data_IF_609010362553
#
_entry.id   IF_609010362553
#
_cell.length_a   1.000
_cell.length_b   1.000
_cell.length_c   1.000
_cell.angle_alpha   90.00
_cell.angle_beta   90.00
_cell.angle_gamma   90.00
#
_symmetry.space_group_name_H-M   'P 1'
#
loop_
_entity.id
_entity.type
_entity.pdbx_description
1 polymer ?
#
# COMPACT_ATOMS: atom_id res chain seq x y z
N UNK A 1 -0.29 13.68 -8.59
CA UNK A 1 0.81 13.72 -7.10
C UNK A 1 0.58 15.46 -6.62
N UNK A 2 -0.59 15.70 -6.43
CA UNK A 2 -1.22 17.09 -5.99
C UNK A 2 -0.49 17.91 -4.55
N UNK A 3 0.72 17.43 -4.29
CA UNK A 3 1.91 18.14 -3.43
C UNK A 3 2.40 18.95 -4.36
N UNK A 4 2.65 20.24 -4.06
CA UNK A 4 3.81 21.03 -4.26
C UNK A 4 5.00 20.84 -3.53
N UNK A 5 4.97 19.56 -3.54
CA UNK A 5 6.51 19.07 -3.06
C UNK A 5 7.81 19.10 -4.73
N UNK A 6 8.74 19.64 -4.72
CA UNK A 6 9.48 18.81 -5.13
C UNK A 6 10.59 17.60 -5.44
N UNK A 7 9.84 16.43 -3.80
CA UNK A 7 10.05 15.37 -3.84
C UNK A 7 9.52 14.45 -3.88
N UNK A 8 9.35 12.88 -4.23
CA UNK A 8 8.67 12.39 -4.23
C UNK A 8 8.48 11.05 -2.71
N UNK A 9 7.79 11.92 -2.20
CA UNK A 9 6.91 11.90 -0.64
C UNK A 9 7.50 10.33 -0.33
N UNK A 10 6.89 9.13 -1.11
CA UNK A 10 7.37 7.73 -0.73
C UNK A 10 8.28 7.32 -0.74
N UNK A 11 9.42 7.92 -1.93
CA UNK A 11 10.62 7.71 -1.67
C UNK A 11 11.56 8.66 -0.60
N UNK A 12 11.23 9.82 -0.39
CA UNK A 12 11.92 10.32 0.61
C UNK A 12 11.42 9.75 2.26
N UNK A 13 10.57 9.19 2.07
CA UNK A 13 9.98 8.51 3.71
C UNK A 13 10.99 7.02 3.64
N UNK A 14 10.69 6.62 2.89
CA UNK A 14 11.37 5.13 2.92
C UNK A 14 13.24 5.63 3.14
N UNK A 15 13.64 6.21 2.77
CA UNK A 15 15.05 6.87 2.74
C UNK A 15 15.44 7.15 4.31
N UNK A 16 14.14 7.77 4.68
CA UNK A 16 14.16 8.18 6.28
C UNK A 16 13.74 6.99 7.07
N UNK A 17 13.38 6.11 7.08
CA UNK A 17 13.10 4.64 7.79
C UNK A 17 11.79 4.77 7.98
N UNK A 18 11.14 5.63 7.38
CA UNK A 18 9.62 5.75 8.22
C UNK A 18 8.79 4.36 7.66
N UNK A 19 9.42 3.89 7.25
CA UNK A 19 8.34 2.20 6.37
C UNK A 19 9.04 1.72 4.93
N UNK A 20 8.27 0.68 4.03
CA UNK A 20 8.64 0.44 2.68
C UNK A 20 7.34 0.55 2.01
N UNK A 21 7.82 0.31 1.07
CA UNK A 21 7.16 0.75 -0.18
C UNK A 21 6.15 -0.83 -0.67
N UNK A 22 4.74 -0.86 -0.52
CA UNK A 22 3.94 -2.11 -1.13
C UNK A 22 3.31 -2.09 -2.32
N UNK A 23 3.22 -2.73 -2.79
CA UNK A 23 2.73 -3.61 -4.52
C UNK A 23 1.65 -2.32 -5.02
N UNK A 24 1.20 -1.83 -4.02
CA UNK A 24 0.15 -0.31 -4.49
C UNK A 24 0.85 0.58 -4.51
N UNK A 25 2.36 1.11 -4.31
CA UNK A 25 2.92 1.96 -4.72
C UNK A 25 3.27 3.19 -3.57
N UNK A 26 2.12 3.04 -2.23
CA UNK A 26 2.32 3.43 -1.55
C UNK A 26 3.28 3.20 -0.31
N UNK A 27 3.59 4.10 0.80
CA UNK A 27 4.49 3.51 2.27
C UNK A 27 3.09 2.67 3.38
N UNK A 28 4.19 1.96 3.44
CA UNK A 28 3.79 0.93 4.82
C UNK A 28 4.54 1.37 5.88
N UNK A 29 3.93 1.77 6.82
CA UNK A 29 4.69 1.76 8.03
C UNK A 29 4.29 0.79 8.85
N UNK A 30 5.16 0.67 9.83
CA UNK A 30 5.24 -0.63 10.86
C UNK A 30 3.89 -0.56 11.46
N UNK A 31 3.79 0.66 12.21
CA UNK A 31 2.61 0.82 13.04
C UNK A 31 1.49 1.71 12.77
N UNK A 32 1.06 2.14 11.70
CA UNK A 32 0.18 2.58 11.30
C UNK A 32 -0.48 1.99 9.61
N UNK A 33 0.59 0.91 9.50
CA UNK A 33 0.46 0.35 8.02
C UNK A 33 0.47 1.78 6.96
N UNK A 34 -0.52 1.75 5.96
CA UNK A 34 -0.51 2.31 4.86
C UNK A 34 -1.68 3.92 5.01
N UNK A 35 -1.96 4.05 6.14
CA UNK A 35 -3.14 4.74 6.91
C UNK A 35 -2.41 6.21 6.83
N UNK A 36 -1.99 6.22 6.60
CA UNK A 36 -0.39 7.54 7.15
C UNK A 36 -0.84 8.54 5.68
N UNK A 37 -0.46 10.09 5.54
CA UNK A 37 -0.50 10.83 4.80
C UNK A 37 1.38 11.59 5.12
N UNK A 38 2.19 11.43 4.02
CA UNK A 38 3.02 12.10 4.07
C UNK A 38 3.95 13.71 3.80
N UNK A 39 4.23 14.27 4.05
CA UNK A 39 4.97 15.76 3.69
C UNK A 39 6.24 15.70 4.07
N UNK A 40 7.38 16.80 3.61
CA UNK A 40 8.11 16.84 4.41
C UNK A 40 8.42 18.73 3.88
N UNK A 41 9.41 18.52 5.37
CA UNK A 41 9.89 20.52 4.88
C UNK A 41 11.62 20.22 4.80
N UNK A 42 12.32 20.70 3.56
CA UNK A 42 13.62 21.32 3.15
C UNK A 42 14.41 21.94 4.07
N UNK A 43 15.21 21.64 4.74
CA UNK A 43 16.42 22.73 5.66
C UNK A 43 18.10 22.57 5.22
N UNK A 44 18.34 23.77 4.82
CA UNK A 44 20.19 23.66 5.35
C UNK A 44 20.81 23.28 6.56
N UNK A 45 19.55 23.44 8.06
CA UNK A 45 20.05 23.30 9.02
C UNK A 45 21.01 21.88 8.58
N UNK A 46 21.53 21.49 9.47
CA UNK A 46 22.72 20.12 9.61
C UNK A 46 21.73 19.36 10.91
N UNK A 47 21.31 18.36 10.36
CA UNK A 47 20.74 17.41 11.50
C UNK A 47 21.33 15.79 11.19
N UNK A 48 21.30 15.03 12.07
CA UNK A 48 21.76 13.65 12.11
C UNK A 48 20.30 12.82 11.56
N UNK A 49 21.03 12.49 10.20
CA UNK A 49 20.25 11.71 9.76
C UNK A 49 19.61 10.39 9.79
N UNK A 50 18.67 9.90 9.81
CA UNK A 50 17.92 8.33 9.95
C UNK A 50 18.67 7.12 8.86
N UNK A 51 18.68 6.55 8.61
CA UNK A 51 18.36 5.16 7.91
C UNK A 51 17.39 4.23 7.58
N UNK A 52 17.34 3.71 6.33
CA UNK A 52 16.28 3.09 6.02
C UNK A 52 16.58 2.02 6.81
N UNK A 53 14.79 1.85 7.13
CA UNK A 53 14.20 0.73 8.13
C UNK A 53 14.50 -0.55 7.26
N UNK A 54 15.11 -1.85 8.61
CA UNK A 54 14.95 -3.47 8.16
C UNK A 54 13.22 -3.69 7.67
N UNK A 55 12.48 -2.89 8.00
CA UNK A 55 11.08 -3.43 7.95
C UNK A 55 10.82 -3.84 6.44
N UNK A 56 10.39 -4.83 5.52
CA UNK A 56 10.89 -5.61 3.98
C UNK A 56 9.28 -5.91 4.02
N UNK A 57 8.12 -5.01 2.99
CA UNK A 57 6.73 -5.40 2.84
C UNK A 57 7.26 -6.18 1.31
N UNK A 58 7.73 -6.34 0.80
CA UNK A 58 8.18 -7.08 -0.80
C UNK A 58 7.26 -8.51 -0.44
N UNK A 59 7.96 -9.37 0.59
CA UNK A 59 7.80 -10.88 0.45
C UNK A 59 5.90 -11.28 0.81
N UNK A 60 5.92 -10.61 1.88
CA UNK A 60 4.36 -10.30 1.93
C UNK A 60 3.29 -9.99 0.90
N UNK A 61 3.77 -8.90 -0.25
CA UNK A 61 3.36 -8.12 -0.69
C UNK A 61 3.21 -9.29 -2.07
N UNK A 62 4.08 -10.48 -1.78
CA UNK A 62 4.43 -11.50 -3.29
C UNK A 62 3.21 -12.28 -3.25
N UNK A 63 2.60 -12.61 -1.72
CA UNK A 63 1.33 -13.43 -1.65
C UNK A 63 0.27 -12.87 -1.41
N UNK A 64 0.40 -11.80 -0.80
CA UNK A 64 -0.91 -11.11 -0.38
C UNK A 64 -2.28 -10.50 -1.63
N UNK A 65 -1.83 -10.13 -2.21
CA UNK A 65 -2.08 -9.65 -3.56
C UNK A 65 -3.79 -8.35 -3.51
N UNK A 66 -4.11 -8.29 -1.96
CA UNK A 66 -5.70 -8.46 -2.03
C UNK A 66 -6.08 -6.98 -2.33
N UNK A 67 -5.11 -5.80 -2.43
CA UNK A 67 -4.88 -4.63 -3.40
C UNK A 67 -5.30 -4.79 -4.61
N UNK A 68 -4.73 -5.95 -5.50
CA UNK A 68 -5.23 -5.82 -7.06
C UNK A 68 -6.36 -6.65 -7.12
N UNK A 69 -7.05 -7.32 -6.24
CA UNK A 69 -8.10 -8.09 -6.19
C UNK A 69 -9.41 -7.47 -6.23
N UNK A 70 -9.14 -6.20 -5.45
CA UNK A 70 -9.87 -4.80 -4.86
C UNK A 70 -9.45 -3.77 -5.76
N UNK A 71 -8.95 -3.02 -6.41
CA UNK A 71 -8.58 -1.91 -7.20
C UNK A 71 -9.82 -2.02 -8.57
N UNK A 72 -10.88 -1.45 -7.98
CA UNK A 72 -11.66 -1.19 -9.34
C UNK A 72 -11.34 -0.80 -10.44
N UNK A 73 -9.81 -0.04 -10.73
CA UNK A 73 -9.19 0.86 -11.80
C UNK A 73 -8.36 -0.37 -12.64
N UNK A 74 -8.33 -1.22 -11.95
CA UNK A 74 -7.13 -2.55 -12.53
C UNK A 74 -5.58 -2.32 -12.14
N UNK A 75 -5.27 -0.89 -11.71
CA UNK A 75 -4.18 -0.24 -11.62
C UNK A 75 -2.94 -0.46 -11.09
N UNK A 76 -3.05 -1.96 -10.36
CA UNK A 76 -2.15 -2.38 -9.36
C UNK A 76 -1.86 -3.69 -10.32
N UNK A 77 -0.53 -3.95 -10.50
CA UNK A 77 -0.02 -5.00 -11.18
C UNK A 77 -0.45 -6.53 -10.28
N UNK A 78 -0.56 -7.62 -11.00
CA UNK A 78 -0.20 -9.00 -10.08
C UNK A 78 1.19 -9.55 -10.53
N UNK A 79 1.64 -10.25 -9.44
CA UNK A 79 2.68 -10.93 -10.01
C UNK A 79 3.86 -10.65 -9.10
N UNK A 80 5.18 -10.81 -10.33
CA UNK A 80 6.39 -10.41 -9.34
C UNK A 80 6.56 -8.63 -9.80
N UNK A 81 7.17 -8.11 -8.82
CA UNK A 81 7.96 -6.49 -9.29
C UNK A 81 9.35 -7.01 -10.06
N UNK A 82 8.87 -6.01 -11.20
CA UNK A 82 9.61 -5.86 -12.67
C UNK A 82 10.71 -4.69 -12.16
N UNK A 83 11.59 -4.84 -13.34
CA UNK A 83 13.16 -3.81 -12.93
C UNK A 83 12.58 -2.01 -13.36
N UNK A 84 12.67 -1.68 -12.91
CA UNK A 84 12.05 -0.21 -13.51
C UNK A 84 13.52 0.82 -13.56
N UNK A 85 13.98 1.42 -14.39
CA UNK A 85 15.13 2.80 -14.54
C UNK A 85 16.02 2.14 -13.21
N UNK A 86 16.29 1.04 -13.18
CA UNK A 86 17.21 0.28 -12.05
C UNK A 86 16.30 -0.07 -10.44
N UNK A 87 15.40 -0.12 -10.74
CA UNK A 87 14.92 -0.07 -9.08
C UNK A 87 13.61 -1.42 -9.81
N UNK A 88 13.87 -2.18 -8.76
CA UNK A 88 12.98 -3.47 -8.96
C UNK A 88 11.54 -3.26 -7.98
N UNK A 89 10.60 -2.75 -8.48
CA UNK A 89 9.20 -2.71 -7.55
C UNK A 89 7.98 -2.67 -8.48
N UNK A 90 6.93 -2.99 -8.16
CA UNK A 90 5.68 -2.57 -8.58
C UNK A 90 5.17 -1.59 -8.87
N UNK A 91 5.05 -0.98 -10.26
CA UNK A 91 4.96 0.08 -10.79
C UNK A 91 2.84 0.32 -11.33
N UNK A 92 2.25 1.20 -10.72
CA UNK A 92 1.07 1.01 -10.86
C UNK A 92 0.55 1.71 -12.48
N UNK A 93 -0.38 1.72 -12.72
CA UNK A 93 -0.91 2.76 -13.64
C UNK A 93 -1.47 3.92 -13.00
N UNK A 94 -0.96 4.72 -12.85
CA UNK A 94 -0.87 6.25 -12.79
C UNK A 94 -2.49 7.04 -13.45
N UNK A 95 -2.28 6.50 -14.32
CA UNK A 95 -3.39 7.17 -15.09
C UNK A 95 -4.92 6.32 -15.11
N UNK A 96 -4.98 4.78 -15.09
CA UNK A 96 -6.14 4.41 -14.35
C UNK A 96 -6.67 4.68 -13.61
N UNK A 97 -5.73 4.69 -12.15
CA UNK A 97 -6.11 4.79 -10.76
C UNK A 97 -6.81 6.52 -10.43
N UNK A 98 -6.33 7.53 -11.59
CA UNK A 98 -6.84 8.89 -11.35
C UNK A 98 -7.96 8.72 -12.35
N UNK A 99 -8.07 7.97 -13.43
CA UNK A 99 -9.03 8.01 -14.14
C UNK A 99 -10.66 7.59 -13.40
N UNK A 100 -10.32 6.35 -12.43
CA UNK A 100 -11.05 6.11 -11.53
C UNK A 100 -11.65 7.13 -10.31
N UNK A 101 -10.91 8.17 -10.13
CA UNK A 101 -11.28 9.71 -9.27
C UNK A 101 -11.98 10.05 -9.75
N UNK A 102 -11.68 10.50 -10.81
CA UNK A 102 -13.03 11.35 -11.87
C UNK A 102 -14.01 10.70 -11.50
N UNK A 103 -14.01 9.29 -12.30
CA UNK A 103 -15.32 8.85 -12.47
C UNK A 103 -16.30 8.81 -11.14
N UNK A 104 -15.62 8.69 -9.72
CA UNK A 104 -16.00 8.05 -8.47
C UNK A 104 -16.54 9.84 -8.23
N UNK A 105 -15.96 10.46 -8.71
CA UNK A 105 -16.40 12.21 -7.72
C UNK A 105 -15.62 12.38 -6.57
N UNK A 106 -14.67 11.53 -5.97
CA UNK A 106 -13.60 11.62 -4.93
C UNK A 106 -12.53 10.73 -5.45
N UNK A 107 -11.52 11.11 -4.02
CA UNK A 107 -10.43 10.12 -3.93
C UNK A 107 -11.02 8.46 -3.60
N UNK A 108 -10.20 7.76 -4.12
CA UNK A 108 -10.75 6.21 -3.92
C UNK A 108 -10.42 5.46 -2.71
N UNK A 109 -8.77 5.48 -2.72
CA UNK A 109 -8.48 5.12 -1.50
C UNK A 109 -8.55 3.30 -1.16
N UNK A 110 -9.13 2.55 -1.57
CA UNK A 110 -9.75 1.42 -1.43
C UNK A 110 -7.99 0.31 -1.55
N UNK A 111 -7.44 0.66 -1.96
CA UNK A 111 -5.70 -0.48 -1.55
C UNK A 111 -5.39 0.08 -0.57
N UNK A 112 -5.58 1.00 0.38
CA UNK A 112 -5.19 1.66 1.48
C UNK A 112 -6.15 0.67 2.32
N UNK A 113 -7.32 0.89 2.31
CA UNK A 113 -8.38 0.26 3.01
C UNK A 113 -8.17 -1.16 3.40
N UNK A 114 -8.45 -1.78 2.57
CA UNK A 114 -8.04 -3.32 2.77
C UNK A 114 -6.70 -3.93 2.34
N UNK A 115 -5.81 -3.12 2.26
CA UNK A 115 -4.58 -3.55 2.92
C UNK A 115 -4.29 -4.55 4.49
N UNK A 116 -3.45 -5.12 4.32
CA UNK A 116 -4.00 -6.20 5.86
C UNK A 116 -2.79 -5.10 7.18
N UNK A 117 -1.89 -4.18 6.20
CA UNK A 117 -1.26 -3.39 7.66
C UNK A 117 -2.10 -2.56 7.65
N UNK A 118 -3.28 -1.94 7.10
CA UNK A 118 -3.95 -0.86 7.68
C UNK A 118 -4.64 -1.51 9.22
N UNK A 119 -5.00 -2.47 8.71
CA UNK A 119 -6.06 -3.60 9.80
C UNK A 119 -5.04 -3.68 10.94
N UNK A 120 -4.06 -3.19 11.82
CA UNK A 120 -3.37 -3.19 12.63
C UNK A 120 -2.46 -4.86 12.43
N UNK A 121 -2.55 -5.21 11.38
CA UNK A 121 -1.25 -6.56 11.48
C UNK A 121 -0.36 -6.59 11.93
N UNK A 122 -0.06 -6.90 13.29
CA UNK A 122 1.38 -6.70 13.80
C UNK A 122 2.65 -7.45 13.00
N UNK A 123 3.19 -6.37 13.22
CA UNK A 123 4.86 -6.34 12.24
C UNK A 123 5.68 -7.76 12.88
N UNK A 124 5.35 -8.22 13.95
CA UNK A 124 6.08 -9.47 14.47
C UNK A 124 5.92 -10.60 13.42
N UNK A 125 4.65 -10.77 13.47
CA UNK A 125 3.92 -11.23 12.38
C UNK A 125 4.10 -11.14 11.23
N UNK A 126 4.62 -10.28 10.24
CA UNK A 126 5.23 -9.94 9.01
C UNK A 126 6.58 -10.64 8.93
N UNK A 127 7.24 -10.29 10.16
CA UNK A 127 8.74 -11.01 9.94
C UNK A 127 8.56 -12.85 10.19
N UNK A 128 7.32 -12.79 11.02
CA UNK A 128 7.33 -15.14 10.58
C UNK A 128 6.53 -15.02 9.08
N UNK A 129 5.85 -14.62 8.51
CA UNK A 129 5.77 -14.54 6.74
C UNK A 129 6.87 -15.26 6.60
N UNK A 130 8.34 -13.83 6.67
CA UNK A 130 9.25 -14.15 5.95
C UNK A 130 10.07 -15.42 5.77
N UNK A 131 9.79 -16.14 7.47
CA UNK A 131 10.51 -17.38 7.78
C UNK A 131 9.97 -18.52 7.15
N UNK A 132 7.96 -18.51 7.40
CA UNK A 132 7.31 -19.77 6.88
C UNK A 132 6.44 -18.98 6.37
N UNK A 133 6.35 -20.04 4.83
CA UNK A 133 5.27 -19.10 3.47
C UNK A 133 3.61 -19.95 4.29
N UNK A 134 3.85 -21.27 4.87
CA UNK A 134 2.68 -21.82 5.49
C UNK A 134 1.81 -20.93 6.41
N UNK A 135 2.74 -20.32 7.51
CA UNK A 135 1.85 -19.49 8.31
C UNK A 135 1.37 -17.98 7.73
N UNK A 136 1.82 -17.88 6.34
CA UNK A 136 1.55 -16.83 5.44
C UNK A 136 -0.14 -17.01 5.26
N UNK A 137 -0.57 -17.98 4.72
CA UNK A 137 -1.39 -18.45 4.39
C UNK A 137 -2.86 -18.38 5.50
N UNK A 138 -2.17 -18.98 6.60
CA UNK A 138 -2.89 -19.22 7.58
C UNK A 138 -3.58 -17.97 7.90
N UNK A 139 -3.05 -17.03 8.09
CA UNK A 139 -3.23 -15.44 8.63
C UNK A 139 -4.02 -14.78 7.69
N UNK A 140 -3.64 -14.60 6.24
CA UNK A 140 -4.20 -14.24 5.24
C UNK A 140 -5.38 -14.84 5.43
N UNK A 141 -5.73 -16.09 5.48
CA UNK A 141 -7.20 -16.59 5.61
C UNK A 141 -8.37 -16.46 6.87
N UNK A 142 -7.26 -16.13 7.58
CA UNK A 142 -8.14 -15.24 9.28
C UNK A 142 -7.89 -13.66 9.09
N UNK A 143 -7.31 -13.47 8.56
CA UNK A 143 -7.39 -11.72 8.26
C UNK A 143 -8.50 -11.66 7.38
N UNK A 144 -9.22 -12.79 5.94
CA UNK A 144 -9.96 -12.36 4.93
C UNK A 144 -11.01 -12.56 5.54
N UNK A 145 -11.18 -13.74 6.66
CA UNK A 145 -12.57 -14.12 7.11
C UNK A 145 -12.79 -12.82 8.18
N UNK A 146 -12.40 -12.07 8.97
CA UNK A 146 -12.26 -10.59 9.94
C UNK A 146 -12.63 -9.75 8.60
N UNK A 147 -12.13 -9.26 7.71
CA UNK A 147 -11.99 -8.41 7.14
C UNK A 147 -12.19 -8.49 5.55
N UNK A 148 -13.32 -9.03 5.02
CA UNK A 148 -13.50 -9.88 3.52
C UNK A 148 -13.49 -8.32 2.48
N UNK A 149 -13.04 -8.73 1.22
CA UNK A 149 -13.49 -7.85 0.47
C UNK A 149 -15.02 -7.20 0.39
N UNK A 150 -15.57 -6.30 0.70
CA UNK A 150 -17.23 -5.17 0.56
C UNK A 150 -17.06 -5.86 -0.87
N UNK A 151 -18.27 -6.60 -0.91
CA UNK A 151 -18.86 -6.60 -2.29
C UNK A 151 -19.41 -5.49 -3.21
N UNK A 152 -19.08 -5.25 -4.39
CA UNK A 152 -19.76 -4.65 -5.18
C UNK A 152 -21.24 -4.48 -5.53
N UNK A 153 -21.69 -3.60 -4.38
CA UNK A 153 -23.23 -3.30 -4.80
C UNK A 153 -23.38 -2.55 -6.14
N UNK A 154 -23.97 -3.39 -7.12
CA UNK A 154 -24.70 -2.79 -8.24
C UNK A 154 -25.99 -2.24 -8.83
N UNK A 155 -26.39 -2.69 -7.58
CA UNK A 155 -28.70 -2.15 -7.24
C UNK A 155 -27.89 -1.29 -6.44
N UNK A 156 -29.09 0.15 -7.05
CA UNK A 156 -28.90 1.36 -6.23
C UNK A 156 -30.31 0.67 -5.08
N UNK A 157 -29.77 0.81 -4.00
CA UNK A 157 -30.38 0.67 -2.43
C UNK A 157 -31.84 1.34 -3.09
N UNK A 158 -32.98 0.15 -2.09
CA UNK A 158 -34.26 1.05 -2.54
C UNK A 158 -34.76 2.10 -2.01
N UNK A 159 -33.75 2.59 -0.51
CA UNK A 159 -33.93 4.00 -0.02
C UNK A 159 -33.25 5.19 -0.66
N UNK A 160 -32.93 4.65 -2.21
CA UNK A 160 -32.29 5.80 -2.99
C UNK A 160 -33.29 5.86 -3.89
N UNK A 161 -34.43 5.71 -4.37
CA UNK A 161 -35.41 6.04 -5.49
C UNK A 161 -36.17 6.96 -4.70
#
# INVERSE_FOLDING_TARGET
MDGNYLAVMPLTARAAGLGDIGRHGLLINPTYGSRLRLGAVTTDLPLITDSPSNFNVEPFCRICEKCVRTCHAQAIPSGEPKEIHGVKRWQINQEQCFAKWLTLGTDCGICIATCPFSSNLPVELVEAYIQDPTQAEVLLKDHESRYPIRPFQKEIPAWFK
#
